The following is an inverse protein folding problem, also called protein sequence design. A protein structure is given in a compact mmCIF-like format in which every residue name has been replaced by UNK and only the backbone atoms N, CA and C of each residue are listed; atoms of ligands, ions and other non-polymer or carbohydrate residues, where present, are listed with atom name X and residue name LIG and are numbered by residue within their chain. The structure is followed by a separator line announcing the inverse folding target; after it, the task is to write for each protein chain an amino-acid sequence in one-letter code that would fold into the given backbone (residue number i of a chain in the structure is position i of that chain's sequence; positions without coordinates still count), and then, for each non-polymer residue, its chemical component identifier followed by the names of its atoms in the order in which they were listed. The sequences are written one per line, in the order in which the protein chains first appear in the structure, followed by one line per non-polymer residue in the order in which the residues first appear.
data_IF_632124484554
#
_entry.id   IF_632124484554
#
_cell.length_a   1.000
_cell.length_b   1.000
_cell.length_c   1.000
_cell.angle_alpha   90.00
_cell.angle_beta   90.00
_cell.angle_gamma   90.00
#
_symmetry.space_group_name_H-M   'P 1'
#
loop_
_entity.id
_entity.type
_entity.pdbx_description
1 polymer ?
#
# COMPACT_ATOMS: atom_id res chain seq x y z
N UNK A 1 -31.03 14.00 -8.85
CA UNK A 1 -31.18 15.62 -10.00
C UNK A 1 -29.78 15.56 -10.95
N UNK A 2 -29.86 16.00 -12.16
CA UNK A 2 -28.77 15.96 -12.81
C UNK A 2 -28.43 17.61 -13.63
N UNK A 3 -26.73 18.18 -13.45
CA UNK A 3 -26.55 19.14 -13.84
C UNK A 3 -25.90 18.90 -14.79
N UNK A 4 -25.94 19.48 -16.38
CA UNK A 4 -25.48 19.25 -17.30
C UNK A 4 -24.36 20.07 -17.31
N UNK A 5 -22.91 19.90 -17.74
CA UNK A 5 -22.24 20.76 -18.19
C UNK A 5 -21.45 20.48 -19.65
N UNK A 6 -21.87 21.49 -20.33
CA UNK A 6 -21.66 21.60 -21.52
C UNK A 6 -20.88 23.47 -22.36
N UNK A 7 -20.69 23.03 -23.12
CA UNK A 7 -20.33 24.50 -23.82
C UNK A 7 -21.52 25.06 -24.11
N UNK A 8 -21.15 26.66 -23.61
CA UNK A 8 -22.50 27.40 -24.16
C UNK A 8 -22.25 28.72 -25.48
N UNK A 9 -20.96 28.65 -25.43
CA UNK A 9 -20.06 29.43 -26.55
C UNK A 9 -19.91 30.51 -25.68
N UNK A 10 -19.27 31.73 -25.79
CA UNK A 10 -19.03 33.10 -25.11
C UNK A 10 -20.26 33.71 -24.61
N UNK A 11 -19.67 33.95 -22.99
CA UNK A 11 -20.34 34.47 -22.25
C UNK A 11 -20.08 35.46 -21.34
N UNK A 12 -21.37 36.26 -21.05
CA UNK A 12 -20.49 37.82 -20.36
C UNK A 12 -19.79 37.99 -19.28
N UNK A 13 -19.54 36.55 -18.56
CA UNK A 13 -18.76 36.60 -17.66
C UNK A 13 -17.51 35.69 -18.01
N UNK A 14 -17.12 35.65 -19.04
CA UNK A 14 -15.75 34.56 -19.92
C UNK A 14 -15.51 33.31 -18.88
N UNK A 15 -17.09 32.70 -17.93
CA UNK A 15 -16.95 31.55 -17.95
C UNK A 15 -17.10 30.21 -19.13
N UNK A 16 -15.92 29.66 -19.27
CA UNK A 16 -16.01 28.38 -20.25
C UNK A 16 -15.71 27.32 -19.40
N UNK A 17 -16.67 26.05 -20.26
CA UNK A 17 -15.69 24.87 -19.60
C UNK A 17 -14.48 24.54 -19.98
N UNK A 18 -13.37 23.94 -19.29
CA UNK A 18 -11.66 23.86 -19.27
C UNK A 18 -11.81 23.10 -20.44
N UNK A 19 -11.99 22.20 -20.77
CA UNK A 19 -11.94 21.28 -22.08
C UNK A 19 -13.50 20.91 -23.12
N UNK A 20 -13.77 22.06 -23.92
CA UNK A 20 -14.90 21.70 -24.93
C UNK A 20 -15.52 20.46 -25.05
N UNK A 21 -14.17 20.00 -25.62
CA UNK A 21 -14.22 18.72 -25.86
C UNK A 21 -15.05 17.21 -24.50
N UNK A 22 -15.28 17.89 -23.39
CA UNK A 22 -15.09 17.20 -22.23
C UNK A 22 -16.59 17.35 -21.19
N UNK A 23 -17.86 17.69 -22.33
CA UNK A 23 -19.40 17.83 -21.60
C UNK A 23 -19.56 16.88 -20.69
N UNK A 24 -20.38 16.44 -19.72
CA UNK A 24 -20.68 15.63 -18.81
C UNK A 24 -21.90 16.11 -18.10
N UNK A 25 -22.38 15.04 -17.42
CA UNK A 25 -23.63 14.93 -16.77
C UNK A 25 -23.22 14.82 -15.26
N UNK A 26 -23.51 15.47 -14.58
CA UNK A 26 -23.37 15.14 -12.74
C UNK A 26 -24.43 14.75 -12.31
N UNK A 27 -24.45 13.90 -11.94
CA UNK A 27 -25.93 13.72 -10.83
C UNK A 27 -25.34 14.13 -9.59
N UNK A 28 -26.25 14.82 -8.52
CA UNK A 28 -26.33 15.83 -7.66
C UNK A 28 -27.59 15.33 -6.66
N UNK A 29 -27.00 15.60 -5.70
CA UNK A 29 -28.16 15.31 -4.23
C UNK A 29 -29.41 15.92 -4.28
N UNK A 30 -30.56 16.01 -3.80
CA UNK A 30 -31.59 17.03 -3.76
C UNK A 30 -31.33 18.19 -2.74
N UNK A 31 -30.69 17.87 -1.65
CA UNK A 31 -30.51 18.55 -0.66
C UNK A 31 -29.41 19.80 -1.37
N UNK A 32 -28.11 19.87 -2.39
CA UNK A 32 -27.50 20.33 -3.03
C UNK A 32 -28.53 21.28 -4.56
N UNK A 33 -29.51 20.90 -4.77
CA UNK A 33 -30.06 21.46 -5.63
C UNK A 33 -31.24 22.42 -4.95
N UNK A 34 -31.78 22.16 -3.74
CA UNK A 34 -32.64 22.66 -2.82
C UNK A 34 -31.77 24.13 -2.62
N UNK A 35 -30.59 24.36 -2.13
CA UNK A 35 -29.80 25.06 -1.90
C UNK A 35 -29.65 26.28 -3.17
N UNK A 36 -29.05 25.69 -4.60
CA UNK A 36 -29.61 25.91 -5.36
C UNK A 36 -30.92 26.95 -5.57
N UNK A 37 -32.11 26.31 -5.35
CA UNK A 37 -33.62 27.27 -5.64
C UNK A 37 -33.35 28.19 -4.71
N UNK A 38 -32.67 27.93 -3.49
CA UNK A 38 -33.15 29.08 -1.99
C UNK A 38 -32.10 30.04 -2.91
N UNK A 39 -30.95 30.04 -2.91
CA UNK A 39 -30.34 31.41 -3.32
C UNK A 39 -31.06 31.62 -4.41
N UNK A 40 -31.64 30.81 -5.96
CA UNK A 40 -32.44 31.94 -6.81
C UNK A 40 -33.63 32.35 -6.50
N UNK A 41 -33.87 32.14 -5.36
CA UNK A 41 -35.13 32.33 -4.64
C UNK A 41 -34.93 33.54 -4.18
N UNK A 42 -34.04 33.66 -3.25
CA UNK A 42 -33.52 34.80 -2.20
C UNK A 42 -32.87 36.13 -3.50
N UNK A 43 -32.01 35.99 -4.76
CA UNK A 43 -31.04 36.52 -4.79
C UNK A 43 -31.24 36.99 -6.39
N UNK A 44 -32.26 35.82 -7.24
CA UNK A 44 -32.80 36.80 -8.81
C UNK A 44 -33.69 36.96 -8.61
N UNK A 45 -34.07 38.41 -8.01
CA UNK A 45 -35.39 39.45 -8.15
C UNK A 45 -35.44 40.07 -10.11
N UNK A 46 -36.62 40.57 -9.68
CA UNK A 46 -36.72 41.00 -11.19
C UNK A 46 -35.80 42.27 -11.88
N UNK A 47 -34.71 42.62 -10.52
CA UNK A 47 -33.42 43.38 -11.35
C UNK A 47 -32.64 42.45 -11.62
N UNK A 48 -32.81 41.43 -12.16
CA UNK A 48 -31.57 40.65 -12.08
C UNK A 48 -31.45 39.89 -13.64
N UNK A 49 -31.11 40.77 -15.02
CA UNK A 49 -31.18 40.17 -16.07
C UNK A 49 -30.42 39.41 -16.09
N UNK A 50 -30.08 37.90 -15.77
CA UNK A 50 -28.64 37.32 -16.32
C UNK A 50 -29.24 35.59 -16.53
N UNK A 51 -28.76 34.49 -17.37
CA UNK A 51 -29.16 33.28 -17.31
C UNK A 51 -27.71 32.34 -16.65
N UNK A 52 -27.22 33.54 -15.64
CA UNK A 52 -26.01 32.89 -14.63
C UNK A 52 -26.72 32.75 -13.63
N UNK A 53 -26.54 31.21 -12.82
CA UNK A 53 -26.94 31.07 -11.17
C UNK A 53 -26.32 32.31 -10.29
N UNK A 54 -24.89 32.28 -10.45
CA UNK A 54 -24.29 33.17 -9.66
C UNK A 54 -24.17 34.53 -9.75
N UNK A 55 -24.24 35.30 -8.67
CA UNK A 55 -24.50 36.98 -9.60
C UNK A 55 -23.85 37.54 -8.13
N UNK A 56 -23.46 39.00 -8.19
CA UNK A 56 -22.74 39.83 -7.49
C UNK A 56 -23.88 39.87 -6.52
N UNK A 57 -23.55 39.89 -5.25
CA UNK A 57 -24.92 40.25 -4.46
C UNK A 57 -24.80 42.07 -4.02
N UNK A 58 -23.51 42.24 -4.01
CA UNK A 58 -23.26 43.80 -3.56
C UNK A 58 -22.37 45.06 -4.21
N UNK A 59 -22.54 46.22 -4.02
CA UNK A 59 -20.99 47.08 -4.85
C UNK A 59 -21.94 47.42 -5.92
N UNK A 60 -21.19 48.17 -6.76
CA UNK A 60 -21.47 48.92 -8.07
C UNK A 60 -22.22 48.25 -9.19
N UNK A 61 -21.50 47.06 -9.28
CA UNK A 61 -21.46 45.92 -10.23
C UNK A 61 -22.84 44.95 -9.44
N UNK A 62 -23.66 44.95 -8.68
CA UNK A 62 -24.52 44.27 -8.19
C UNK A 62 -25.40 43.75 -9.27
N UNK A 63 -25.75 42.42 -9.15
CA UNK A 63 -26.87 41.92 -10.30
C UNK A 63 -25.99 41.05 -11.23
N UNK A 64 -25.17 41.36 -11.51
CA UNK A 64 -24.00 41.48 -12.61
C UNK A 64 -23.35 39.88 -12.19
N UNK A 65 -23.04 39.00 -13.11
CA UNK A 65 -22.85 37.69 -13.39
C UNK A 65 -21.18 37.76 -12.28
N UNK A 66 -21.44 36.24 -11.46
CA UNK A 66 -19.48 36.24 -10.58
C UNK A 66 -18.95 36.10 -12.04
N UNK A 67 -17.27 36.68 -12.06
CA UNK A 67 -16.33 36.17 -12.49
C UNK A 67 -15.19 35.37 -11.81
N UNK A 68 -14.19 34.66 -12.49
CA UNK A 68 -13.24 34.21 -11.60
C UNK A 68 -12.20 34.76 -10.39
N UNK A 69 -12.49 36.21 -11.02
CA UNK A 69 -11.70 37.13 -10.05
C UNK A 69 -12.24 37.24 -8.28
N UNK A 70 -13.85 37.35 -8.69
CA UNK A 70 -15.15 37.34 -7.89
C UNK A 70 -15.09 36.07 -6.55
N UNK A 71 -15.14 34.86 -7.59
CA UNK A 71 -14.48 33.57 -6.81
C UNK A 71 -13.80 33.74 -6.14
N UNK A 72 -12.16 33.80 -6.56
CA UNK A 72 -10.98 33.94 -5.91
C UNK A 72 -11.00 35.27 -4.82
N UNK A 73 -11.19 35.91 -4.95
CA UNK A 73 -11.28 37.20 -4.21
C UNK A 73 -12.41 36.57 -2.89
N UNK A 74 -13.58 35.96 -3.20
CA UNK A 74 -14.13 35.36 -1.83
C UNK A 74 -13.51 33.97 -1.48
N UNK A 75 -13.13 33.44 -1.90
CA UNK A 75 -12.20 32.43 -0.93
C UNK A 75 -10.59 32.57 -0.43
N UNK A 76 -10.39 34.48 -0.81
CA UNK A 76 -9.48 35.10 0.19
C UNK A 76 -10.19 35.62 1.09
N UNK A 77 -11.42 35.71 1.42
CA UNK A 77 -11.40 36.20 2.54
C UNK A 77 -12.14 35.18 3.69
N UNK A 78 -12.88 33.99 2.82
CA UNK A 78 -12.89 32.94 3.24
C UNK A 78 -11.89 32.29 4.18
N UNK A 79 -10.92 32.39 3.58
CA UNK A 79 -9.28 31.83 4.18
C UNK A 79 -9.32 32.95 5.41
N UNK A 80 -8.90 34.28 5.35
CA UNK A 80 -9.00 34.98 6.36
C UNK A 80 -10.20 35.13 7.30
N UNK A 81 -10.80 34.46 6.95
CA UNK A 81 -12.14 35.09 7.97
C UNK A 81 -12.25 33.52 8.99
N UNK A 82 -11.76 32.40 8.50
CA UNK A 82 -11.53 31.38 9.30
C UNK A 82 -10.38 30.97 9.50
N UNK A 83 -9.09 31.43 9.32
CA UNK A 83 -7.65 30.96 9.51
C UNK A 83 -7.15 30.03 8.47
N UNK A 84 -8.78 28.95 7.85
CA UNK A 84 -8.12 27.94 7.07
C UNK A 84 -7.69 28.58 6.05
N UNK A 85 -6.86 27.72 5.35
CA UNK A 85 -6.62 27.58 3.46
C UNK A 85 -7.25 27.22 2.95
N UNK A 86 -8.41 27.75 2.44
CA UNK A 86 -9.21 27.12 1.32
C UNK A 86 -9.31 27.47 0.26
N UNK A 87 -9.17 27.30 -1.19
CA UNK A 87 -9.58 27.26 -2.52
C UNK A 87 -10.34 26.51 -3.29
N UNK A 88 -11.00 27.16 -4.58
CA UNK A 88 -11.84 26.49 -5.22
C UNK A 88 -11.79 24.93 -5.40
N UNK A 89 -10.49 24.66 -5.85
CA UNK A 89 -9.58 23.62 -6.39
C UNK A 89 -9.35 22.48 -5.55
N UNK A 90 -8.93 23.01 -4.02
CA UNK A 90 -9.15 22.10 -2.86
C UNK A 90 -10.32 20.96 -2.48
N UNK A 91 -11.57 22.29 -3.04
CA UNK A 91 -13.00 21.38 -2.86
C UNK A 91 -13.24 20.61 -3.89
N UNK A 92 -12.81 20.65 -5.08
CA UNK A 92 -12.48 19.71 -6.15
C UNK A 92 -11.51 18.44 -5.98
N UNK A 93 -10.33 18.67 -5.00
CA UNK A 93 -9.74 17.42 -4.33
C UNK A 93 -10.51 16.30 -3.86
N UNK A 94 -12.12 17.03 -3.10
CA UNK A 94 -12.90 15.86 -2.82
C UNK A 94 -13.19 14.96 -3.58
N UNK A 95 -13.37 14.74 -4.84
CA UNK A 95 -13.61 13.45 -5.83
C UNK A 95 -12.68 12.25 -5.21
N UNK A 96 -11.51 12.72 -5.04
CA UNK A 96 -10.44 11.47 -4.35
C UNK A 96 -11.35 10.50 -2.95
N UNK A 97 -11.90 11.07 -2.28
CA UNK A 97 -13.02 10.88 -0.98
C UNK A 97 -14.17 9.77 -1.86
N UNK A 98 -14.48 9.82 -3.18
CA UNK A 98 -15.31 8.68 -3.93
C UNK A 98 -14.38 7.39 -4.16
N UNK A 99 -12.65 7.49 -4.45
CA UNK A 99 -12.33 5.98 -4.07
C UNK A 99 -12.66 5.64 -3.02
N UNK A 100 -12.89 6.10 -1.85
CA UNK A 100 -12.52 5.45 -0.39
C UNK A 100 -13.74 5.10 -0.34
N UNK A 101 -14.67 5.28 -0.97
CA UNK A 101 -16.32 4.63 -1.15
C UNK A 101 -16.40 3.81 -2.21
N UNK A 102 -15.21 3.12 -2.42
CA UNK A 102 -14.97 2.14 -3.73
C UNK A 102 -15.45 2.63 -4.54
N UNK A 103 -14.66 4.08 -5.50
CA UNK A 103 -15.87 4.20 -6.90
C UNK A 103 -13.68 3.64 -7.67
N UNK A 104 -14.51 3.05 -8.98
CA UNK A 104 -13.15 2.87 -9.65
C UNK A 104 -12.77 4.14 -10.44
N UNK A 105 -11.50 4.17 -10.64
CA UNK A 105 -10.59 5.24 -11.11
C UNK A 105 -11.57 5.82 -12.75
N UNK A 106 -12.19 4.77 -13.34
CA UNK A 106 -13.12 5.56 -14.21
C UNK A 106 -13.84 6.17 -14.28
N UNK A 107 -14.70 5.46 -13.29
CA UNK A 107 -16.50 6.64 -12.62
C UNK A 107 -15.75 8.26 -12.16
N UNK A 108 -14.23 7.77 -11.73
CA UNK A 108 -13.65 9.52 -11.21
C UNK A 108 -13.39 9.97 -11.89
N UNK A 109 -12.98 9.47 -13.34
CA UNK A 109 -12.48 10.09 -14.77
C UNK A 109 -13.92 10.95 -14.80
N UNK A 110 -14.29 10.11 -15.70
CA UNK A 110 -15.95 10.82 -16.03
C UNK A 110 -16.66 11.76 -15.10
N UNK A 111 -16.97 11.59 -14.16
CA UNK A 111 -17.34 12.69 -13.10
C UNK A 111 -16.46 14.13 -12.82
N UNK A 112 -14.94 13.73 -12.43
CA UNK A 112 -14.11 15.12 -13.13
C UNK A 112 -14.15 15.20 -14.66
N UNK A 113 -14.39 15.03 -15.69
CA UNK A 113 -14.29 15.03 -16.53
C UNK A 113 -12.71 15.80 -17.17
N UNK A 114 -12.06 14.70 -16.92
CA UNK A 114 -10.59 14.41 -17.27
C UNK A 114 -10.47 13.63 -18.74
N UNK A 115 -9.66 14.56 -19.86
CA UNK A 115 -9.49 14.02 -21.13
C UNK A 115 -8.60 12.52 -20.81
N UNK A 116 -7.73 12.70 -19.97
CA UNK A 116 -6.38 11.52 -19.87
C UNK A 116 -6.89 10.98 -18.31
N UNK A 117 -6.98 9.72 -18.52
CA UNK A 117 -6.88 8.83 -17.66
C UNK A 117 -5.88 8.67 -16.45
N UNK A 118 -4.56 9.66 -16.94
CA UNK A 118 -3.24 9.61 -16.11
C UNK A 118 -3.74 10.56 -15.23
N UNK A 119 -4.35 11.69 -15.96
CA UNK A 119 -4.79 12.53 -14.40
C UNK A 119 -5.42 12.06 -13.28
N UNK A 120 -6.62 11.29 -13.46
CA UNK A 120 -6.92 11.23 -12.81
C UNK A 120 -6.60 10.16 -11.55
N UNK A 121 -6.06 9.41 -12.05
CA UNK A 121 -4.74 8.11 -11.31
C UNK A 121 -4.02 9.24 -9.89
N UNK A 122 -3.06 10.28 -11.32
CA UNK A 122 -2.26 11.06 -10.28
C UNK A 122 -2.54 12.14 -9.63
N UNK A 123 -3.99 12.42 -9.50
CA UNK A 123 -4.79 13.58 -8.76
C UNK A 123 -5.24 12.83 -7.50
N UNK A 124 -5.73 11.45 -7.80
CA UNK A 124 -6.52 11.28 -7.13
C UNK A 124 -6.78 9.76 -6.02
N UNK A 125 -5.84 9.05 -7.11
CA UNK A 125 -5.42 7.39 -6.65
C UNK A 125 -3.77 6.91 -6.25
N UNK A 126 -3.57 7.86 -5.02
CA UNK A 126 -2.72 7.38 -4.61
C UNK A 126 -2.89 6.26 -3.13
N UNK A 127 -2.14 5.14 -3.68
CA UNK A 127 -2.59 3.97 -2.72
C UNK A 127 -1.40 4.03 -1.80
N UNK A 128 -1.69 3.65 -0.09
CA UNK A 128 -0.82 3.60 0.78
C UNK A 128 -0.25 1.99 0.49
N UNK A 129 0.46 2.05 1.17
CA UNK A 129 1.00 0.37 1.67
C UNK A 129 0.22 -0.06 2.52
N UNK A 130 -0.65 0.15 3.22
CA UNK A 130 -1.52 -0.07 4.17
C UNK A 130 -2.80 -1.01 3.18
N UNK A 131 -3.51 0.35 2.29
CA UNK A 131 -4.17 -0.50 1.31
C UNK A 131 -3.72 -1.12 0.68
N UNK A 132 -2.78 -1.37 -0.12
CA UNK A 132 -2.27 -2.64 -0.65
C UNK A 132 -2.47 -4.51 0.59
N UNK A 133 -1.70 -3.71 1.34
CA UNK A 133 -1.75 -5.25 2.64
C UNK A 133 -3.07 -5.49 2.62
N UNK A 134 -4.18 -4.41 2.86
CA UNK A 134 -5.42 -4.85 3.24
C UNK A 134 -6.36 -6.18 1.98
N UNK A 135 -5.87 -5.13 0.76
CA UNK A 135 -5.78 -6.03 -0.45
C UNK A 135 -5.78 -7.25 -0.96
N UNK A 136 -4.26 -7.72 -0.37
CA UNK A 136 -3.61 -8.33 -0.40
C UNK A 136 -4.17 -9.73 0.76
N UNK A 137 -4.65 -8.90 1.90
CA UNK A 137 -5.08 -10.21 3.10
C UNK A 137 -6.41 -10.68 2.52
N UNK A 138 -6.97 -9.58 2.24
CA UNK A 138 -8.97 -10.24 1.49
C UNK A 138 -8.77 -10.93 0.41
N UNK A 139 -7.35 -10.99 -0.57
CA UNK A 139 -7.02 -12.00 -1.74
C UNK A 139 -7.02 -13.42 -1.40
N UNK A 140 -5.92 -12.99 0.23
CA UNK A 140 -5.90 -14.38 0.50
C UNK A 140 -6.77 -14.97 1.75
N UNK A 141 -7.48 -14.05 1.79
CA UNK A 141 -8.54 -14.85 2.81
C UNK A 141 -9.48 -15.57 1.96
N UNK A 142 -10.08 -15.25 0.68
CA UNK A 142 -10.86 -16.10 -0.56
C UNK A 142 -9.85 -16.77 -1.02
N UNK A 143 -8.65 -17.24 -0.53
CA UNK A 143 -7.99 -18.47 -0.73
C UNK A 143 -7.11 -18.19 -2.51
N UNK A 144 -6.95 -17.27 -2.98
CA UNK A 144 -6.64 -17.03 -4.28
C UNK A 144 -5.07 -17.19 -3.93
N UNK A 145 -4.34 -17.47 -3.28
CA UNK A 145 -2.99 -17.93 -3.11
C UNK A 145 -2.47 -19.36 -2.37
N UNK A 146 -3.36 -20.21 -2.12
CA UNK A 146 -2.85 -21.83 -1.92
C UNK A 146 -4.03 -22.28 -2.43
N UNK A 147 -3.40 -23.74 -2.76
CA UNK A 147 -3.93 -24.66 -3.73
C UNK A 147 -3.99 -26.43 -3.01
N UNK A 148 -4.72 -27.19 -2.82
CA UNK A 148 -4.47 -28.16 -2.02
C UNK A 148 -3.95 -29.09 -3.38
N UNK A 149 -3.55 -30.20 -2.73
CA UNK A 149 -3.10 -31.36 -3.60
C UNK A 149 -3.91 -31.34 -4.55
N UNK A 150 -5.12 -31.32 -5.30
CA UNK A 150 -5.58 -31.79 -6.53
C UNK A 150 -5.74 -30.23 -7.11
N UNK A 151 -5.26 -28.97 -6.81
CA UNK A 151 -4.42 -28.05 -7.14
C UNK A 151 -5.95 -26.27 -7.14
N UNK A 152 -6.93 -27.12 -6.62
CA UNK A 152 -8.11 -26.26 -6.20
C UNK A 152 -7.70 -24.53 -5.21
N UNK A 153 -7.62 -24.00 -5.52
CA UNK A 153 -7.76 -23.04 -4.35
C UNK A 153 -8.39 -23.47 -3.00
N UNK A 154 -7.88 -22.98 -2.20
CA UNK A 154 -8.41 -23.30 -0.63
C UNK A 154 -8.37 -21.92 0.40
N UNK A 155 -9.61 -21.41 0.81
CA UNK A 155 -9.90 -20.37 1.86
C UNK A 155 -8.82 -20.35 3.06
N UNK A 156 -7.88 -19.35 3.20
CA UNK A 156 -6.90 -19.60 4.18
C UNK A 156 -7.87 -18.69 5.48
N UNK A 157 -7.88 -18.90 6.60
CA UNK A 157 -7.91 -18.83 7.63
C UNK A 157 -6.94 -18.26 8.87
N UNK A 158 -7.32 -17.05 8.70
CA UNK A 158 -5.55 -16.06 9.14
C UNK A 158 -5.88 -16.16 10.70
N UNK A 159 -7.16 -16.51 11.29
CA UNK A 159 -7.22 -17.18 12.94
C UNK A 159 -6.59 -18.21 13.26
N UNK A 160 -6.36 -19.10 12.17
CA UNK A 160 -5.39 -20.56 12.81
C UNK A 160 -4.35 -19.87 12.09
N UNK A 161 -2.93 -20.10 13.31
CA UNK A 161 -1.90 -20.70 12.82
C UNK A 161 -1.60 -22.28 13.22
N UNK A 162 -1.26 -23.04 12.02
CA UNK A 162 -0.59 -24.54 12.30
C UNK A 162 0.24 -24.50 12.97
N UNK A 163 0.26 -25.18 14.34
CA UNK A 163 1.38 -25.34 15.03
C UNK A 163 2.37 -26.29 14.07
N UNK A 164 2.27 -26.16 13.18
CA UNK A 164 3.49 -26.70 11.92
C UNK A 164 5.30 -26.19 12.32
N UNK A 165 6.12 -27.71 12.21
CA UNK A 165 7.44 -27.39 11.92
C UNK A 165 7.92 -26.56 10.42
N UNK A 166 6.78 -25.66 9.70
CA UNK A 166 6.82 -25.27 8.54
C UNK A 166 6.76 -24.04 8.71
N UNK A 167 7.63 -22.98 7.98
CA UNK A 167 7.32 -21.46 8.49
C UNK A 167 6.13 -21.03 7.30
N UNK A 168 5.56 -20.63 7.75
CA UNK A 168 3.85 -20.36 7.20
C UNK A 168 4.58 -18.60 6.74
N UNK A 169 4.41 -18.61 5.07
CA UNK A 169 4.76 -17.28 4.45
C UNK A 169 3.71 -16.03 5.00
N UNK A 170 2.63 -16.18 5.04
CA UNK A 170 1.15 -15.67 5.05
C UNK A 170 1.15 -15.11 6.77
N UNK A 171 1.93 -15.98 7.73
CA UNK A 171 1.92 -15.06 8.93
C UNK A 171 3.00 -14.37 9.55
N UNK A 172 4.09 -14.52 8.27
CA UNK A 172 5.34 -13.75 8.93
C UNK A 172 5.27 -12.11 9.64
N UNK A 173 5.79 -11.72 9.94
CA UNK A 173 5.92 -10.21 10.62
C UNK A 173 6.38 -9.25 9.75
N UNK A 174 5.26 -8.26 9.30
CA UNK A 174 5.76 -7.21 8.39
C UNK A 174 6.64 -6.41 8.67
N UNK A 175 7.15 -6.38 9.76
CA UNK A 175 8.43 -5.32 10.60
C UNK A 175 9.83 -6.31 9.83
N UNK A 176 9.32 -7.73 9.45
CA UNK A 176 10.81 -8.46 8.97
C UNK A 176 10.77 -8.06 7.30
N UNK A 177 12.30 -8.04 7.29
CA UNK A 177 12.74 -8.81 5.88
C UNK A 177 12.47 -10.13 5.06
N UNK A 178 11.92 -11.10 5.70
CA UNK A 178 12.00 -11.95 5.29
C UNK A 178 12.82 -12.68 4.31
N UNK A 179 13.91 -12.89 3.27
CA UNK A 179 14.28 -13.15 2.42
C UNK A 179 14.88 -14.67 2.38
N UNK A 180 14.84 -15.14 1.46
CA UNK A 180 15.32 -16.45 1.13
C UNK A 180 16.92 -16.27 0.52
N UNK A 181 17.64 -17.08 1.59
CA UNK A 181 19.30 -17.54 1.35
C UNK A 181 19.93 -18.97 0.97
N UNK A 182 21.22 -19.11 0.83
CA UNK A 182 21.19 -20.38 0.25
C UNK A 182 21.16 -21.73 1.13
N UNK A 183 20.86 -21.39 2.35
CA UNK A 183 20.97 -22.36 3.94
C UNK A 183 19.82 -22.14 4.38
N UNK A 184 18.95 -20.84 4.29
CA UNK A 184 18.05 -20.43 5.52
C UNK A 184 17.06 -19.53 4.52
N UNK A 185 16.39 -18.69 5.45
CA UNK A 185 15.54 -17.73 5.50
C UNK A 185 16.14 -16.09 6.39
N UNK A 186 16.61 -15.20 6.46
CA UNK A 186 16.63 -14.32 7.18
C UNK A 186 15.51 -13.31 7.55
N UNK A 187 15.17 -13.79 8.70
CA UNK A 187 14.09 -13.28 9.52
C UNK A 187 14.52 -11.57 10.23
N UNK A 188 15.43 -11.12 9.56
CA UNK A 188 16.16 -9.56 10.12
C UNK A 188 14.45 -8.57 10.37
N UNK A 189 14.52 -7.80 11.45
CA UNK A 189 13.75 -6.55 11.26
C UNK A 189 14.25 -5.77 10.06
N UNK A 190 13.21 -5.02 9.18
CA UNK A 190 13.75 -4.00 8.19
C UNK A 190 14.40 -2.78 8.53
N UNK A 191 14.27 -1.97 9.83
CA UNK A 191 15.53 -1.58 10.31
C UNK A 191 16.47 -1.74 10.79
N UNK A 192 16.90 -2.57 11.20
CA UNK A 192 18.25 -3.70 11.77
C UNK A 192 19.60 -3.73 10.68
N UNK A 193 20.33 -2.66 10.57
CA UNK A 193 21.53 -3.28 9.63
C UNK A 193 22.07 -4.38 10.05
N UNK A 194 22.48 -5.14 9.16
CA UNK A 194 22.97 -6.65 9.04
C UNK A 194 25.15 -6.62 9.43
N UNK A 195 25.17 -6.95 10.37
CA UNK A 195 26.69 -6.72 10.93
C UNK A 195 27.71 -7.96 10.05
N UNK A 196 26.42 -8.66 10.02
CA UNK A 196 27.11 -10.55 9.77
C UNK A 196 27.44 -10.38 8.37
N UNK A 197 27.73 -9.53 7.47
CA UNK A 197 27.58 -9.81 5.85
C UNK A 197 29.18 -10.28 5.74
N UNK A 198 29.73 -10.07 6.50
CA UNK A 198 31.52 -10.54 7.05
C UNK A 198 31.66 -12.38 7.22
N UNK A 199 30.19 -12.95 7.81
CA UNK A 199 30.72 -13.90 8.77
C UNK A 199 29.27 -14.64 8.51
N UNK A 200 29.47 -16.15 8.20
CA UNK A 200 28.63 -16.75 8.22
C UNK A 200 27.10 -17.21 8.75
N UNK A 201 25.83 -16.89 8.49
CA UNK A 201 24.83 -16.91 8.80
C UNK A 201 24.43 -17.39 10.22
N UNK A 202 25.06 -18.93 10.02
CA UNK A 202 25.05 -19.75 11.17
C UNK A 202 24.77 -19.31 12.54
N UNK A 203 25.57 -18.27 12.77
CA UNK A 203 25.31 -17.60 14.28
C UNK A 203 24.24 -16.61 14.44
N UNK A 204 23.89 -16.35 13.34
CA UNK A 204 23.24 -14.82 13.89
C UNK A 204 21.74 -15.39 14.57
N UNK A 205 21.09 -14.90 15.03
CA UNK A 205 19.78 -15.02 15.53
C UNK A 205 18.63 -14.40 14.96
N UNK A 206 18.97 -14.13 13.92
CA UNK A 206 17.34 -13.90 12.84
C UNK A 206 17.48 -14.84 11.57
N UNK A 207 18.80 -15.92 11.86
CA UNK A 207 18.70 -17.19 11.13
C UNK A 207 17.57 -18.25 11.14
N UNK A 208 16.64 -18.23 10.37
CA UNK A 208 15.24 -19.58 10.37
C UNK A 208 16.06 -20.45 9.10
N UNK A 209 15.99 -21.86 9.61
CA UNK A 209 16.04 -22.49 8.73
C UNK A 209 15.21 -23.79 8.82
N UNK A 210 15.15 -24.31 7.74
CA UNK A 210 13.70 -25.60 7.86
C UNK A 210 14.51 -26.78 6.92
N UNK A 211 13.54 -27.72 6.93
CA UNK A 211 13.69 -29.26 6.59
C UNK A 211 14.04 -29.19 4.86
N UNK A 212 13.30 -28.23 4.60
CA UNK A 212 14.06 -27.71 2.96
C UNK A 212 15.27 -27.48 2.22
N UNK A 213 15.89 -27.28 3.78
CA UNK A 213 17.55 -26.78 3.68
C UNK A 213 18.28 -27.85 3.50
N UNK A 214 18.09 -29.22 4.46
CA UNK A 214 18.62 -30.39 4.17
C UNK A 214 19.83 -30.24 3.35
N UNK A 215 19.11 -30.77 2.23
CA UNK A 215 20.28 -31.38 1.19
C UNK A 215 21.03 -30.32 0.88
N UNK A 216 20.93 -28.82 0.76
CA UNK A 216 21.99 -28.38 0.95
C UNK A 216 23.14 -27.82 2.02
N UNK A 217 22.84 -28.02 3.24
CA UNK A 217 23.42 -28.55 4.56
C UNK A 217 24.03 -30.55 4.43
N UNK A 218 23.58 -31.01 4.09
CA UNK A 218 24.17 -32.45 3.49
C UNK A 218 25.27 -31.63 2.27
N UNK A 219 25.21 -31.22 1.11
CA UNK A 219 26.14 -30.69 0.50
C UNK A 219 27.47 -30.10 1.24
N UNK A 220 27.14 -29.23 2.06
CA UNK A 220 28.08 -28.34 2.69
C UNK A 220 28.91 -29.14 3.60
N UNK A 221 28.14 -29.74 4.40
CA UNK A 221 29.13 -30.80 5.09
C UNK A 221 30.07 -31.70 4.40
N UNK A 222 29.33 -31.92 3.82
CA UNK A 222 30.24 -33.36 2.31
C UNK A 222 31.61 -31.98 1.64
N UNK A 223 31.40 -30.65 1.21
CA UNK A 223 32.44 -30.24 1.12
C UNK A 223 33.39 -29.68 1.76
N UNK A 224 33.15 -29.64 3.07
CA UNK A 224 33.52 -28.97 4.20
C UNK A 224 34.66 -30.34 4.91
N UNK A 225 34.31 -31.17 4.94
CA UNK A 225 34.96 -32.63 5.39
C UNK A 225 35.92 -32.38 4.42
N UNK A 226 35.90 -32.76 2.95
CA UNK A 226 36.24 -33.19 1.79
C UNK A 226 37.86 -32.06 1.91
N UNK A 227 37.41 -30.62 2.35
CA UNK A 227 38.37 -29.38 2.54
C UNK A 227 39.61 -30.08 3.38
N UNK A 228 39.05 -30.32 4.65
CA UNK A 228 39.33 -30.79 5.97
C UNK A 228 40.93 -31.34 5.30
N UNK A 229 40.45 -32.11 4.89
CA UNK A 229 41.09 -33.89 4.78
C UNK A 229 42.28 -33.48 3.68
N UNK A 230 41.74 -32.72 2.40
CA UNK A 230 42.75 -32.05 1.62
C UNK A 230 43.87 -31.37 2.31
N UNK A 231 43.59 -30.52 3.23
CA UNK A 231 44.19 -29.84 3.82
C UNK A 231 45.27 -30.33 4.54
N UNK A 232 45.09 -31.18 5.53
CA UNK A 232 45.83 -32.19 5.92
C UNK A 232 46.62 -33.03 5.31
N UNK A 233 46.47 -33.39 4.16
CA UNK A 233 46.94 -34.20 3.75
C UNK A 233 48.14 -33.40 2.49
N UNK A 234 48.00 -32.29 2.54
CA UNK A 234 49.11 -30.86 1.56
C UNK A 234 49.95 -30.50 2.46
N UNK A 235 49.63 -30.61 4.38
CA UNK A 235 50.47 -29.75 5.07
C UNK A 235 49.70 -28.69 5.51
N UNK A 236 48.54 -28.14 4.94
CA UNK A 236 48.36 -27.05 5.03
C UNK A 236 46.93 -26.71 6.80
N UNK A 237 47.77 -27.02 7.52
CA UNK A 237 47.08 -27.71 8.89
C UNK A 237 47.54 -26.44 9.85
N UNK A 238 47.93 -25.06 9.39
CA UNK A 238 47.44 -24.22 10.70
C UNK A 238 46.79 -24.41 11.42
N UNK A 239 47.01 -24.49 12.95
CA UNK A 239 45.80 -24.75 13.73
C UNK A 239 44.66 -23.81 14.02
N UNK A 240 45.14 -22.89 13.50
CA UNK A 240 43.95 -21.65 13.24
C UNK A 240 42.65 -21.96 12.08
N UNK A 241 43.88 -22.62 10.96
CA UNK A 241 42.72 -22.78 10.37
C UNK A 241 41.45 -24.11 10.74
N UNK A 242 42.45 -25.23 10.77
CA UNK A 242 41.53 -26.04 10.93
C UNK A 242 40.54 -26.60 11.79
N UNK A 243 41.04 -25.65 13.40
CA UNK A 243 39.69 -25.21 14.46
C UNK A 243 38.70 -24.43 13.90
N UNK A 244 38.42 -23.60 12.96
CA UNK A 244 37.91 -22.67 11.93
C UNK A 244 36.86 -23.53 11.58
N UNK A 245 37.33 -24.76 10.65
CA UNK A 245 36.73 -25.33 9.53
C UNK A 245 36.33 -26.69 10.41
N UNK A 246 37.02 -26.99 11.54
CA UNK A 246 36.27 -27.85 12.49
C UNK A 246 34.93 -27.51 13.57
N UNK A 247 35.09 -25.98 13.47
CA UNK A 247 33.77 -25.41 14.39
C UNK A 247 32.66 -25.36 13.64
N UNK A 248 33.17 -24.78 12.59
CA UNK A 248 32.32 -24.65 11.17
C UNK A 248 31.07 -25.59 11.16
N UNK A 249 31.77 -26.98 10.80
CA UNK A 249 31.73 -28.41 10.64
C UNK A 249 30.66 -28.73 11.26
N UNK A 250 30.76 -28.89 12.89
CA UNK A 250 30.15 -29.11 14.34
C UNK A 250 28.73 -28.37 14.13
N UNK A 251 29.14 -26.72 13.67
CA UNK A 251 27.73 -26.02 13.49
C UNK A 251 26.83 -26.85 12.47
N UNK A 252 27.57 -27.04 11.10
CA UNK A 252 26.47 -27.38 10.01
C UNK A 252 25.69 -29.03 10.77
N UNK A 253 26.60 -29.98 11.16
CA UNK A 253 26.25 -31.01 11.52
C UNK A 253 25.11 -30.93 12.68
N UNK A 254 25.62 -30.25 13.50
CA UNK A 254 24.39 -29.53 14.73
C UNK A 254 22.99 -29.08 14.04
N UNK A 255 23.11 -28.37 13.22
CA UNK A 255 22.33 -27.49 12.37
C UNK A 255 20.64 -28.88 11.76
N UNK A 256 21.83 -29.88 10.91
CA UNK A 256 20.99 -30.56 10.48
C UNK A 256 20.89 -31.65 11.40
N UNK A 257 21.16 -32.25 12.22
CA UNK A 257 20.33 -32.83 13.69
C UNK A 257 19.04 -32.61 13.53
N UNK A 258 18.52 -31.34 13.99
CA UNK A 258 17.54 -30.65 14.67
C UNK A 258 16.91 -30.39 13.41
N UNK A 259 16.87 -30.38 12.15
CA UNK A 259 16.45 -30.18 10.76
C UNK A 259 15.96 -31.58 10.27
N UNK A 260 16.81 -32.86 10.71
CA UNK A 260 16.40 -34.22 10.26
C UNK A 260 15.26 -34.84 11.57
N UNK A 261 14.93 -34.28 12.24
CA UNK A 261 14.00 -34.58 13.15
C UNK A 261 12.52 -33.72 12.92
N UNK A 262 13.03 -33.18 11.84
CA UNK A 262 11.55 -32.43 11.04
C UNK A 262 11.22 -31.13 11.76
N UNK A 263 12.31 -30.67 12.62
CA UNK A 263 11.83 -29.37 13.59
C UNK A 263 12.56 -27.67 12.75
N UNK A 264 12.05 -26.96 13.19
CA UNK A 264 13.19 -25.13 12.22
C UNK A 264 13.87 -25.21 13.46
N UNK A 265 15.08 -24.98 12.73
CA UNK A 265 16.22 -24.18 13.40
C UNK A 265 16.00 -22.40 13.44
N UNK A 266 15.66 -22.07 14.31
CA UNK A 266 15.67 -20.47 14.42
C UNK A 266 15.82 -20.11 15.96
N UNK A 267 16.46 -18.91 16.43
CA UNK A 267 16.86 -18.98 17.83
C UNK A 267 16.36 -17.68 17.95
N UNK A 268 15.52 -16.94 17.34
CA UNK A 268 14.54 -16.10 17.46
C UNK A 268 12.68 -17.23 17.46
N UNK A 269 12.78 -17.44 18.25
CA UNK A 269 11.08 -18.42 18.50
C UNK A 269 10.35 -17.77 17.41
N UNK A 270 9.06 -18.67 17.29
CA UNK A 270 8.15 -18.87 15.96
C UNK A 270 7.17 -17.47 16.59
N UNK A 271 7.34 -17.08 17.78
CA UNK A 271 6.93 -15.41 18.08
C UNK A 271 7.33 -14.57 18.02
N UNK A 272 9.26 -14.63 17.47
CA UNK A 272 9.63 -13.40 16.87
C UNK A 272 9.34 -12.94 15.67
N UNK A 273 9.12 -14.45 14.67
CA UNK A 273 8.97 -14.21 12.95
C UNK A 273 7.16 -14.56 12.66
N UNK A 274 6.33 -15.43 13.23
CA UNK A 274 5.15 -15.12 13.28
C UNK A 274 4.06 -14.43 14.04
N UNK A 275 2.68 -13.92 13.63
CA UNK A 275 1.73 -13.24 14.42
C UNK A 275 1.30 -14.22 14.62
N UNK A 276 0.60 -14.03 16.12
CA UNK A 276 0.00 -15.16 16.39
C UNK A 276 -1.36 -14.83 16.61
N UNK A 277 -2.12 -15.63 16.15
CA UNK A 277 -3.64 -15.38 16.06
C UNK A 277 -4.13 -14.16 17.06
N UNK A 278 -3.70 -14.22 17.94
CA UNK A 278 -4.25 -13.15 18.87
C UNK A 278 -3.77 -11.75 18.29
N UNK A 279 -2.89 -11.40 17.95
CA UNK A 279 -2.17 -10.05 17.30
C UNK A 279 -2.61 -9.74 16.23
N UNK A 280 -3.24 -10.71 15.25
CA UNK A 280 -3.44 -10.49 14.19
C UNK A 280 -4.64 -9.89 13.90
N UNK A 281 -6.19 -10.35 15.51
CA UNK A 281 -7.51 -9.95 15.58
C UNK A 281 -6.73 -8.33 16.02
N UNK A 282 -6.14 -7.64 16.63
CA UNK A 282 -5.49 -7.08 17.06
C UNK A 282 -4.78 -5.64 16.65
N UNK A 283 -3.97 -5.59 15.13
CA UNK A 283 -3.62 -5.18 14.57
C UNK A 283 -4.91 -4.54 13.49
N UNK A 284 -5.64 -4.91 13.56
CA UNK A 284 -7.30 -4.22 13.04
C UNK A 284 -7.71 -3.13 13.60
#
# INVERSE_FOLDING_TARGET
MRIHIRDRGELSNLAEIKTVSSPRTLDVSADLMNMYMDYITEFHTDEVDTNHVFIKIAGGNKNYPLEYGDVTSLFKRISKKTRIRVNPHMLRHNLSSLRKLGWKPELVQKRAGHAHYQTTVQEYYHVSDEEVREAWEEATKQGFFRTNESGKHTEINITYVPNDDLVEWEYIRSNLDAVRMPLCYCMKPKKQECHTQLIPCLTCRNLCTTSDFIPQYELEIQETKAMIERGKAQGRSSWIWMEKNQTLLERYESILAVLKECKIHHKASEKGREYAVEELNSAN
#
